data_IF_043010019558
#
_entry.id   IF_043010019558
#
_cell.length_a   1.000
_cell.length_b   1.000
_cell.length_c   1.000
_cell.angle_alpha   90.00
_cell.angle_beta   90.00
_cell.angle_gamma   90.00
#
_symmetry.space_group_name_H-M   'P 1'
#
loop_
_entity.id
_entity.type
_entity.pdbx_description
1 polymer ?
#
# COMPACT_ATOMS: atom_id res chain seq x y z
N UNK A 1 30.26 29.70 4.55
CA UNK A 1 29.94 28.06 4.58
C UNK A 1 29.97 27.58 3.36
N UNK A 2 30.25 26.58 2.87
CA UNK A 2 29.44 25.56 1.66
C UNK A 2 27.92 25.86 1.86
N UNK A 3 26.57 26.24 1.15
CA UNK A 3 25.47 25.97 1.33
C UNK A 3 25.21 24.47 1.31
N UNK A 4 23.85 24.72 1.72
CA UNK A 4 22.88 22.81 1.63
C UNK A 4 22.85 22.90 0.46
N UNK A 5 22.90 21.90 -0.04
CA UNK A 5 22.56 21.70 -1.72
C UNK A 5 21.15 21.28 -2.02
N UNK A 6 20.75 21.23 -3.65
CA UNK A 6 19.24 21.05 -3.70
C UNK A 6 19.12 19.68 -3.22
N UNK A 7 17.80 19.41 -2.80
CA UNK A 7 17.66 17.61 -2.58
C UNK A 7 15.93 17.76 -2.75
N UNK A 8 15.54 15.87 -1.98
CA UNK A 8 14.36 15.71 -2.33
C UNK A 8 13.77 16.41 -1.08
N UNK A 9 12.11 16.99 -1.14
CA UNK A 9 11.29 17.80 -0.01
C UNK A 9 11.39 16.69 1.18
N UNK A 10 11.09 15.60 1.50
CA UNK A 10 11.26 14.59 2.25
C UNK A 10 12.62 14.92 2.78
N UNK A 11 13.92 14.75 2.09
CA UNK A 11 14.76 14.98 2.85
C UNK A 11 15.07 16.17 3.81
N UNK A 12 15.02 17.44 3.14
CA UNK A 12 14.47 18.60 3.86
C UNK A 12 13.81 18.41 5.00
N UNK A 13 12.91 17.56 4.76
CA UNK A 13 11.60 17.56 5.97
C UNK A 13 12.04 16.42 7.34
N UNK A 14 13.01 15.73 6.86
CA UNK A 14 13.25 14.85 7.85
C UNK A 14 14.84 15.36 8.49
N UNK A 15 15.27 16.17 7.98
CA UNK A 15 16.34 16.82 8.42
C UNK A 15 15.46 17.86 9.80
N UNK A 16 14.89 18.97 8.97
CA UNK A 16 13.89 19.76 9.94
C UNK A 16 14.12 18.86 11.70
N UNK A 17 12.71 17.90 11.04
CA UNK A 17 12.78 16.87 12.31
C UNK A 17 13.61 16.44 13.16
N UNK A 18 14.96 16.29 12.62
CA UNK A 18 15.97 15.41 12.97
C UNK A 18 16.45 16.75 14.46
N UNK A 19 16.75 18.09 13.91
CA UNK A 19 17.78 19.00 14.39
C UNK A 19 16.66 19.99 14.95
N UNK A 20 15.11 19.80 14.85
CA UNK A 20 14.22 21.22 14.98
C UNK A 20 14.80 22.07 14.71
N UNK A 21 15.57 22.17 13.56
CA UNK A 21 15.71 23.23 12.42
C UNK A 21 16.20 23.28 11.81
N UNK A 22 16.42 24.32 10.59
CA UNK A 22 16.69 23.75 9.20
C UNK A 22 18.25 23.88 9.29
N UNK A 23 18.85 22.93 8.14
CA UNK A 23 20.40 23.19 7.79
C UNK A 23 20.34 24.20 7.14
N UNK A 24 21.63 24.95 7.69
CA UNK A 24 22.09 26.38 6.73
C UNK A 24 23.35 26.08 6.29
N UNK A 25 24.13 25.00 6.97
CA UNK A 25 25.73 24.58 6.18
C UNK A 25 25.35 22.93 5.87
N UNK A 26 26.45 22.70 5.12
CA UNK A 26 26.69 21.19 5.21
C UNK A 26 27.40 20.79 6.65
N UNK A 27 28.06 22.08 7.21
CA UNK A 27 28.75 21.41 8.84
C UNK A 27 27.31 20.95 9.90
N UNK A 28 26.21 21.90 9.43
CA UNK A 28 24.87 21.14 10.02
C UNK A 28 24.33 19.70 10.05
N UNK A 29 24.54 19.32 8.34
CA UNK A 29 23.95 17.99 7.33
C UNK A 29 25.28 17.31 8.97
N UNK A 30 26.61 17.49 9.31
CA UNK A 30 27.45 16.41 9.91
C UNK A 30 27.31 16.31 11.01
N UNK A 31 26.66 17.10 11.93
CA UNK A 31 25.56 16.74 13.23
C UNK A 31 24.60 15.77 13.40
N UNK A 32 24.13 15.25 12.33
CA UNK A 32 22.93 14.64 12.08
C UNK A 32 23.23 13.16 12.59
N UNK A 33 22.27 12.41 13.37
CA UNK A 33 22.85 11.19 13.82
C UNK A 33 22.13 10.00 13.32
N UNK A 34 20.54 10.93 13.95
CA UNK A 34 19.22 9.84 13.28
C UNK A 34 18.42 10.53 11.81
N UNK A 35 18.06 9.90 11.26
CA UNK A 35 17.28 10.01 9.85
C UNK A 35 16.21 8.94 9.96
N UNK A 36 14.86 9.23 10.01
CA UNK A 36 13.54 8.46 10.32
C UNK A 36 12.56 9.47 9.64
N UNK A 37 12.06 10.08 9.45
CA UNK A 37 10.90 10.85 9.57
C UNK A 37 10.66 11.67 7.85
N UNK A 38 10.41 10.63 6.35
CA UNK A 38 10.78 10.64 5.09
C UNK A 38 9.42 10.29 4.59
N UNK A 39 8.18 10.24 6.06
CA UNK A 39 7.11 9.79 4.90
C UNK A 39 6.44 11.43 4.49
N UNK A 40 7.04 12.42 5.52
CA UNK A 40 6.50 13.55 4.47
C UNK A 40 7.64 14.47 3.81
N UNK A 41 6.87 15.49 2.87
CA UNK A 41 7.87 16.80 2.27
C UNK A 41 6.75 17.84 2.66
N UNK A 42 8.41 18.80 2.22
CA UNK A 42 7.98 20.08 2.00
C UNK A 42 6.87 20.71 1.32
N UNK A 43 6.11 21.31 1.72
CA UNK A 43 4.94 22.14 0.49
C UNK A 43 5.55 22.90 -0.46
N UNK A 44 5.61 22.36 -1.28
CA UNK A 44 6.20 23.61 -2.70
C UNK A 44 5.89 24.91 -2.66
N UNK A 45 4.69 25.35 -1.53
CA UNK A 45 4.35 26.73 -2.13
C UNK A 45 4.92 27.47 -1.08
N UNK A 46 5.59 27.07 0.14
CA UNK A 46 5.98 27.50 1.18
C UNK A 46 7.32 28.35 0.75
N UNK A 47 7.95 29.82 0.88
CA UNK A 47 9.24 30.86 0.76
C UNK A 47 10.04 30.00 1.59
N UNK A 48 11.29 29.50 0.69
CA UNK A 48 12.42 28.93 1.47
C UNK A 48 13.23 29.59 1.96
N UNK A 49 14.43 29.89 2.45
CA UNK A 49 15.51 29.80 3.12
C UNK A 49 17.21 29.37 2.34
N UNK A 50 16.43 28.44 1.59
CA UNK A 50 17.39 26.70 0.88
C UNK A 50 16.84 26.73 -0.10
N UNK A 51 17.81 26.20 -1.23
CA UNK A 51 17.87 26.08 -2.27
C UNK A 51 16.87 25.13 -3.10
N UNK A 52 16.66 24.69 -4.31
CA UNK A 52 15.54 24.00 -5.65
C UNK A 52 14.97 22.61 -4.52
N UNK A 53 14.21 22.09 -5.09
CA UNK A 53 13.84 20.98 -4.66
C UNK A 53 14.54 20.32 -5.91
N UNK A 54 14.45 18.64 -5.56
CA UNK A 54 14.89 17.78 -6.31
C UNK A 54 14.81 16.73 -6.43
N UNK A 55 13.50 16.59 -6.52
CA UNK A 55 12.60 15.01 -6.15
C UNK A 55 13.94 13.94 -6.54
N UNK A 56 13.94 12.82 -6.02
CA UNK A 56 14.38 11.84 -5.93
C UNK A 56 15.91 11.91 -4.89
N UNK A 57 16.34 13.13 -5.35
CA UNK A 57 17.84 13.52 -4.87
C UNK A 57 18.43 13.22 -3.25
N UNK A 58 18.68 12.18 -2.91
CA UNK A 58 19.00 12.04 -1.15
C UNK A 58 20.72 11.91 -1.03
N UNK A 59 21.39 12.57 -2.21
CA UNK A 59 22.58 12.54 -2.17
C UNK A 59 23.55 13.37 -1.07
N UNK A 60 22.77 14.24 -0.35
CA UNK A 60 23.03 15.13 0.23
C UNK A 60 23.14 14.44 2.13
N UNK A 61 22.32 13.06 2.14
CA UNK A 61 22.96 12.23 3.03
C UNK A 61 24.32 11.60 3.08
N UNK A 62 24.79 11.95 2.11
CA UNK A 62 26.30 11.46 2.37
C UNK A 62 27.54 12.08 2.87
N UNK A 63 26.84 13.38 3.65
CA UNK A 63 27.39 14.56 4.09
C UNK A 63 27.33 14.77 5.58
N UNK A 64 26.57 13.36 5.98
CA UNK A 64 25.68 13.18 7.84
C UNK A 64 27.30 11.77 8.07
N UNK A 65 28.34 12.39 8.07
CA UNK A 65 29.31 11.66 9.06
C UNK A 65 29.41 10.58 9.75
N UNK A 66 28.07 11.89 10.77
CA UNK A 66 27.86 10.89 12.37
C UNK A 66 26.86 10.16 12.17
N UNK A 67 25.83 9.88 11.09
CA UNK A 67 24.83 9.21 10.63
C UNK A 67 25.25 8.05 11.38
N UNK A 68 24.30 7.29 12.26
CA UNK A 68 24.18 6.06 12.76
C UNK A 68 22.35 5.15 12.55
N UNK A 69 21.50 5.93 12.58
CA UNK A 69 20.29 5.14 12.13
C UNK A 69 19.96 5.84 10.73
N UNK A 70 19.79 5.40 9.55
CA UNK A 70 18.87 5.79 8.38
C UNK A 70 17.61 5.14 8.33
N UNK A 71 16.54 5.50 8.41
CA UNK A 71 15.47 4.50 8.32
C UNK A 71 14.06 5.53 7.05
N UNK A 72 13.84 4.88 5.95
CA UNK A 72 13.12 5.45 4.85
C UNK A 72 11.89 4.72 5.22
N UNK A 73 11.20 5.22 6.56
CA UNK A 73 10.00 4.55 6.65
C UNK A 73 9.16 4.92 6.31
N UNK A 74 8.41 4.33 4.79
CA UNK A 74 7.34 5.01 4.40
C UNK A 74 6.33 3.80 3.75
N UNK A 75 5.98 3.14 5.09
CA UNK A 75 4.64 2.46 5.42
C UNK A 75 3.40 3.41 5.04
N UNK A 76 3.88 4.16 5.54
CA UNK A 76 2.64 5.63 5.65
C UNK A 76 2.14 6.03 4.29
N UNK A 77 2.29 5.39 3.28
CA UNK A 77 1.78 6.33 1.77
C UNK A 77 1.65 5.14 1.45
N UNK A 78 0.42 3.59 1.20
CA UNK A 78 0.47 3.18 0.83
C UNK A 78 -0.16 3.86 -0.89
N UNK A 79 -1.05 4.89 -0.85
CA UNK A 79 -0.43 5.65 -1.93
C UNK A 79 0.24 5.34 -3.10
N UNK A 80 1.53 5.50 -2.82
CA UNK A 80 2.33 5.65 -3.53
C UNK A 80 3.90 4.44 -3.37
N UNK A 81 3.84 3.90 -4.80
CA UNK A 81 4.99 2.82 -4.43
C UNK A 81 6.16 3.13 -4.14
N UNK A 82 7.15 2.15 -3.85
CA UNK A 82 8.08 2.23 -3.09
C UNK A 82 8.83 3.81 -3.51
N UNK A 83 9.50 4.63 -2.24
CA UNK A 83 9.93 5.32 -2.35
C UNK A 83 11.28 5.93 -3.93
N UNK A 84 11.09 5.88 -4.45
CA UNK A 84 12.03 6.50 -5.72
C UNK A 84 13.34 7.34 -5.06
N UNK A 85 14.72 6.55 -5.12
CA UNK A 85 15.61 7.22 -5.01
C UNK A 85 16.48 7.27 -6.10
N UNK A 86 17.03 8.57 -6.90
CA UNK A 86 17.51 8.11 -8.38
C UNK A 86 18.76 7.45 -7.94
N UNK A 87 19.82 7.27 -6.96
CA UNK A 87 21.27 7.24 -6.69
C UNK A 87 21.45 6.73 -5.24
N UNK A 88 21.66 5.79 -4.77
CA UNK A 88 21.85 5.42 -3.54
C UNK A 88 23.66 5.08 -2.71
N UNK A 89 24.26 5.87 -3.82
CA UNK A 89 26.09 5.96 -3.70
C UNK A 89 26.32 6.46 -2.41
N UNK A 90 25.68 7.50 -2.12
CA UNK A 90 25.71 8.37 -0.90
C UNK A 90 25.77 7.24 0.34
N UNK A 91 25.14 6.57 0.15
CA UNK A 91 25.62 5.23 1.30
C UNK A 91 27.29 4.97 1.32
N UNK A 92 27.51 4.73 0.34
CA UNK A 92 29.41 4.56 1.12
C UNK A 92 30.00 5.33 1.71
N UNK A 93 29.23 6.61 2.03
CA UNK A 93 30.11 7.44 2.79
C UNK A 93 29.70 7.46 4.20
N UNK A 94 28.74 6.72 4.58
CA UNK A 94 28.02 6.79 5.47
C UNK A 94 28.58 5.88 6.79
N UNK A 95 30.20 6.37 6.70
CA UNK A 95 30.51 5.00 7.76
C UNK A 95 30.40 4.31 8.96
N UNK A 96 29.87 5.48 9.78
CA UNK A 96 29.41 4.72 10.63
C UNK A 96 27.52 4.50 11.10
N UNK A 97 27.07 4.09 10.02
CA UNK A 97 26.12 3.66 9.79
C UNK A 97 25.53 2.57 10.53
N UNK A 98 24.90 2.29 11.66
CA UNK A 98 24.39 1.06 12.52
C UNK A 98 23.20 0.63 12.09
N UNK A 99 22.35 1.10 11.55
CA UNK A 99 21.00 0.83 11.16
C UNK A 99 20.56 1.03 10.00
N UNK A 100 20.13 1.11 8.89
CA UNK A 100 19.35 1.01 7.55
C UNK A 100 18.57 -0.07 7.72
N UNK A 101 17.22 0.74 6.87
CA UNK A 101 16.26 0.45 6.40
C UNK A 101 15.58 1.34 5.67
N UNK A 102 15.67 0.23 4.00
CA UNK A 102 15.54 0.63 2.59
C UNK A 102 14.20 -0.07 2.41
N UNK A 103 13.13 -0.91 3.33
CA UNK A 103 12.41 -2.13 2.71
C UNK A 103 11.45 -1.25 1.84
N UNK A 104 10.63 -0.18 1.92
CA UNK A 104 9.61 0.85 1.13
C UNK A 104 10.54 1.71 0.00
N UNK A 105 11.83 1.58 -0.39
CA UNK A 105 12.59 2.55 -1.39
C UNK A 105 12.51 1.41 -3.16
N UNK A 106 13.26 1.99 -3.90
CA UNK A 106 13.66 1.77 -4.97
C UNK A 106 14.92 0.77 -5.12
N UNK A 107 15.73 0.40 -3.72
CA UNK A 107 16.96 -0.39 -3.68
C UNK A 107 16.44 -1.55 -4.49
N UNK A 108 18.29 -1.90 -4.94
CA UNK A 108 18.27 -2.82 -5.53
C UNK A 108 19.86 -3.51 -5.25
N UNK A 109 20.99 -2.50 -5.30
CA UNK A 109 22.22 -3.63 -5.42
C UNK A 109 22.60 -3.28 -4.19
N UNK A 110 22.78 -4.52 -3.62
CA UNK A 110 23.58 -4.92 -2.67
C UNK A 110 24.81 -4.61 -2.31
N UNK A 111 25.62 -4.50 -3.19
CA UNK A 111 27.42 -4.40 -3.22
C UNK A 111 27.05 -3.16 -2.25
N UNK A 112 26.52 -2.35 -2.39
CA UNK A 112 26.96 -1.13 -1.62
C UNK A 112 26.77 -1.25 0.05
N UNK A 113 26.21 -2.52 0.60
CA UNK A 113 26.15 -2.81 2.09
C UNK A 113 27.71 -2.75 2.26
N UNK A 114 28.20 -3.71 1.47
CA UNK A 114 29.42 -4.16 1.96
C UNK A 114 30.69 -3.04 2.12
N UNK A 115 30.25 -1.84 1.56
CA UNK A 115 31.38 -0.28 2.01
C UNK A 115 30.44 -0.04 3.26
N UNK A 116 29.66 -0.30 4.26
CA UNK A 116 29.36 0.20 5.58
C UNK A 116 29.80 -0.80 6.74
N UNK A 117 31.33 -0.81 6.95
CA UNK A 117 32.02 -1.69 7.99
C UNK A 117 31.19 -1.36 9.73
N UNK A 118 30.03 -0.60 10.01
CA UNK A 118 29.27 -0.48 11.40
C UNK A 118 28.15 -0.53 11.22
N UNK A 119 27.96 -1.35 10.21
CA UNK A 119 26.39 -2.35 10.21
C UNK A 119 25.97 -3.16 10.92
N UNK A 120 24.68 -3.10 12.01
CA UNK A 120 24.57 -4.33 12.41
C UNK A 120 23.42 -4.65 12.00
N UNK A 121 22.38 -4.12 11.86
CA UNK A 121 20.81 -3.98 11.35
C UNK A 121 20.37 -3.39 9.41
N UNK A 122 19.96 -4.32 8.65
CA UNK A 122 19.66 -3.77 7.82
C UNK A 122 18.05 -4.37 7.06
N UNK A 123 17.20 -3.49 6.94
CA UNK A 123 15.96 -3.91 6.35
C UNK A 123 15.77 -3.36 4.78
N UNK A 124 15.78 -4.62 4.08
CA UNK A 124 16.08 -4.48 2.74
C UNK A 124 14.42 -4.87 1.98
N UNK A 125 14.32 -4.50 0.46
CA UNK A 125 13.29 -5.50 -0.21
C UNK A 125 13.24 -6.00 -0.46
N UNK A 126 12.23 -7.13 -0.79
CA UNK A 126 11.87 -8.74 -1.48
C UNK A 126 12.84 -8.80 -1.87
N UNK A 127 13.94 -9.94 -1.77
CA UNK A 127 15.05 -10.68 -2.13
C UNK A 127 15.27 -10.77 -3.52
N UNK A 128 13.85 -11.02 -4.20
CA UNK A 128 14.12 -11.35 -5.69
C UNK A 128 14.08 -10.06 -6.43
N UNK A 129 13.85 -8.81 -6.15
CA UNK A 129 14.46 -7.12 -6.34
C UNK A 129 15.46 -6.93 -6.16
N UNK A 130 16.61 -7.48 -5.69
CA UNK A 130 17.53 -7.17 -4.81
C UNK A 130 18.60 -7.84 -6.10
N UNK A 131 19.93 -7.28 -6.51
CA UNK A 131 20.97 -7.79 -7.03
C UNK A 131 22.34 -7.60 -6.43
N UNK A 132 22.99 -8.30 -6.71
CA UNK A 132 24.51 -8.77 -5.92
C UNK A 132 23.92 -9.10 -5.17
N UNK A 133 23.20 -10.19 -4.37
CA UNK A 133 22.50 -10.85 -3.45
C UNK A 133 23.93 -11.81 -2.71
N UNK A 134 25.10 -12.27 -3.33
CA UNK A 134 26.07 -12.80 -2.71
C UNK A 134 26.99 -12.09 -1.71
N UNK A 135 26.74 -10.61 -2.18
CA UNK A 135 27.30 -9.26 -1.10
C UNK A 135 27.02 -9.61 0.28
N UNK A 136 25.66 -10.06 0.73
CA UNK A 136 24.88 -10.10 1.54
C UNK A 136 25.57 -11.24 2.75
N UNK A 137 26.30 -11.99 2.11
CA UNK A 137 26.58 -13.47 2.78
C UNK A 137 28.31 -12.79 3.42
N UNK A 138 28.92 -11.88 2.73
CA UNK A 138 29.97 -11.24 3.26
C UNK A 138 29.79 -10.02 4.68
N UNK A 139 28.32 -9.91 4.58
CA UNK A 139 28.08 -9.27 5.95
C UNK A 139 27.55 -9.54 7.54
N UNK A 140 28.29 -9.28 8.37
CA UNK A 140 27.76 -9.72 9.72
C UNK A 140 26.87 -8.88 10.50
N UNK A 141 25.63 -8.44 9.49
CA UNK A 141 24.73 -8.06 10.49
C UNK A 141 23.17 -8.98 10.23
N UNK A 142 22.53 -8.38 11.30
CA UNK A 142 21.18 -8.89 11.38
C UNK A 142 20.26 -8.20 9.59
N UNK A 143 20.25 -9.26 8.55
CA UNK A 143 19.52 -8.52 7.60
C UNK A 143 17.83 -9.60 7.69
N UNK A 144 17.06 -8.11 7.23
CA UNK A 144 15.70 -8.58 6.98
C UNK A 144 15.36 -8.47 5.59
N UNK A 145 14.45 -8.94 4.85
CA UNK A 145 13.79 -8.54 3.52
C UNK A 145 12.50 -8.61 3.99
N UNK A 146 11.72 -7.99 3.14
CA UNK A 146 10.33 -8.14 3.34
C UNK A 146 9.63 -8.69 2.27
N UNK A 147 9.66 -10.08 2.19
CA UNK A 147 9.11 -11.19 1.42
C UNK A 147 7.90 -10.89 1.21
N UNK A 148 7.08 -11.20 0.41
CA UNK A 148 5.75 -11.53 0.55
C UNK A 148 5.26 -12.61 1.19
N UNK A 149 4.37 -12.38 2.01
CA UNK A 149 3.92 -13.63 2.73
C UNK A 149 3.32 -14.80 1.42
N UNK A 150 3.08 -14.86 0.28
CA UNK A 150 2.46 -15.84 -0.91
C UNK A 150 3.92 -15.64 -2.14
N UNK A 151 4.09 -16.78 -2.80
CA UNK A 151 4.65 -17.14 -3.91
C UNK A 151 4.09 -17.22 -4.90
N UNK A 152 4.62 -17.13 -6.35
CA UNK A 152 3.61 -17.75 -7.42
C UNK A 152 3.27 -19.17 -7.16
N UNK A 153 4.34 -19.63 -6.66
CA UNK A 153 4.40 -21.41 -6.24
C UNK A 153 3.65 -21.80 -5.30
N UNK A 154 3.48 -20.78 -4.07
CA UNK A 154 3.20 -21.33 -2.90
C UNK A 154 1.51 -20.41 -2.72
N UNK A 155 1.04 -19.96 -3.64
CA UNK A 155 -0.30 -19.57 -3.25
C UNK A 155 -1.77 -20.51 -3.32
N UNK A 156 -2.37 -21.02 -2.34
CA UNK A 156 -3.65 -21.46 -2.48
C UNK A 156 -4.30 -21.72 -3.72
N UNK A 157 -4.05 -22.54 -4.59
CA UNK A 157 -5.48 -23.13 -5.30
C UNK A 157 -6.95 -22.53 -5.00
N UNK A 158 -7.21 -21.89 -6.20
CA UNK A 158 -8.53 -21.46 -5.92
C UNK A 158 -9.60 -21.42 -7.39
N UNK A 159 -10.65 -21.77 -7.52
CA UNK A 159 -11.64 -21.77 -8.30
C UNK A 159 -11.64 -20.15 -9.58
N UNK A 160 -11.87 -21.04 -10.30
CA UNK A 160 -11.87 -19.59 -11.24
C UNK A 160 -13.25 -19.37 -11.72
N UNK A 161 -14.04 -18.33 -11.33
CA UNK A 161 -15.13 -17.93 -11.88
C UNK A 161 -15.38 -17.02 -13.42
N UNK A 162 -15.51 -17.23 -14.25
CA UNK A 162 -15.31 -16.43 -15.69
C UNK A 162 -16.49 -15.30 -15.74
N UNK A 163 -16.04 -14.23 -16.44
CA UNK A 163 -16.93 -13.52 -17.05
C UNK A 163 -18.14 -13.85 -17.37
N UNK A 164 -19.33 -13.20 -17.09
CA UNK A 164 -20.58 -13.75 -18.33
C UNK A 164 -21.61 -12.37 -18.44
N UNK A 165 -22.72 -12.69 -18.60
CA UNK A 165 -23.69 -11.64 -19.09
C UNK A 165 -24.40 -10.74 -18.23
N UNK A 166 -24.03 -9.48 -18.72
CA UNK A 166 -24.49 -8.79 -17.48
C UNK A 166 -26.15 -8.33 -17.74
N UNK A 167 -26.59 -8.92 -16.76
CA UNK A 167 -28.42 -8.65 -16.94
C UNK A 167 -28.59 -7.51 -16.15
N UNK A 168 -29.16 -6.60 -16.81
CA UNK A 168 -29.68 -5.36 -16.14
C UNK A 168 -30.72 -5.47 -14.89
N UNK A 169 -30.17 -5.02 -13.79
CA UNK A 169 -30.72 -5.10 -12.81
C UNK A 169 -32.02 -4.45 -12.85
N UNK A 170 -32.60 -5.56 -12.41
CA UNK A 170 -34.75 -4.58 -12.44
C UNK A 170 -35.06 -4.51 -11.21
N UNK A 171 -35.90 -3.46 -10.27
CA UNK A 171 -36.25 -3.72 -9.28
C UNK A 171 -35.55 -2.51 -8.20
N UNK A 172 -35.64 -2.61 -6.88
CA UNK A 172 -35.39 -2.09 -5.84
C UNK A 172 -34.33 -3.14 -5.39
N UNK A 173 -33.21 -1.87 -4.15
CA UNK A 173 -32.32 -2.84 -3.84
C UNK A 173 -32.88 -4.35 -3.23
N UNK A 174 -32.04 -5.47 -3.23
CA UNK A 174 -31.90 -6.81 -2.93
C UNK A 174 -30.99 -7.08 -1.65
N UNK A 175 -30.43 -6.27 -1.15
CA UNK A 175 -29.80 -6.63 0.45
C UNK A 175 -30.76 -5.79 0.93
N UNK A 176 -30.79 -6.30 2.26
CA UNK A 176 -31.11 -5.63 3.58
C UNK A 176 -30.47 -5.12 4.37
N UNK A 177 -29.02 -4.83 4.47
CA UNK A 177 -28.38 -3.95 5.22
C UNK A 177 -27.00 -3.54 4.26
N UNK A 178 -27.04 -2.22 4.30
CA UNK A 178 -25.86 -1.35 3.71
C UNK A 178 -25.18 -0.35 4.80
N UNK A 179 -24.10 -0.64 5.21
CA UNK A 179 -23.02 0.22 6.01
C UNK A 179 -21.64 1.04 4.62
N UNK A 180 -21.82 2.07 5.15
CA UNK A 180 -20.59 3.19 4.67
C UNK A 180 -20.26 3.46 5.42
N UNK A 181 -18.75 3.49 5.95
CA UNK A 181 -18.08 4.12 6.80
C UNK A 181 -18.90 4.37 7.64
N UNK A 182 -19.48 3.30 8.36
CA UNK A 182 -19.76 2.76 9.49
C UNK A 182 -21.43 3.66 9.69
N UNK A 183 -21.44 4.23 8.59
CA UNK A 183 -23.41 4.48 8.66
C UNK A 183 -24.28 3.76 7.92
N UNK A 184 -25.13 3.06 8.61
CA UNK A 184 -25.73 1.87 8.46
C UNK A 184 -27.43 2.06 8.15
N UNK A 185 -28.09 1.65 7.13
CA UNK A 185 -29.33 1.69 6.22
C UNK A 185 -29.63 0.23 5.96
N UNK A 186 -31.03 -0.16 6.73
CA UNK A 186 -31.18 -0.86 7.13
C UNK A 186 -32.98 -1.11 6.11
N UNK A 187 -33.26 -2.29 5.03
CA UNK A 187 -34.36 -2.67 4.35
C UNK A 187 -34.80 -1.32 3.85
N UNK A 188 -36.04 -0.46 4.03
CA UNK A 188 -36.67 0.68 3.05
C UNK A 188 -35.48 2.14 3.40
N UNK A 189 -34.53 1.68 4.59
CA UNK A 189 -33.65 3.05 4.58
C UNK A 189 -32.51 2.97 3.36
N UNK A 190 -32.41 1.83 2.62
CA UNK A 190 -31.65 1.50 1.38
C UNK A 190 -32.00 2.35 0.23
N UNK A 191 -32.13 3.46 -0.31
CA UNK A 191 -33.26 4.13 -1.18
C UNK A 191 -32.07 4.15 -2.23
N UNK A 192 -32.52 4.58 -3.64
CA UNK A 192 -31.67 5.13 -4.55
C UNK A 192 -31.20 6.13 -4.33
N UNK A 193 -31.20 7.12 -3.52
CA UNK A 193 -30.14 7.68 -3.07
C UNK A 193 -28.84 7.57 -2.62
N UNK A 194 -29.25 6.63 -1.65
CA UNK A 194 -28.89 6.11 -0.61
C UNK A 194 -27.36 5.35 -1.65
N UNK A 195 -28.14 4.38 -2.48
CA UNK A 195 -26.69 3.48 -3.71
C UNK A 195 -25.96 4.56 -4.47
N UNK A 196 -26.58 6.05 -4.88
CA UNK A 196 -25.91 6.94 -5.57
C UNK A 196 -25.31 7.28 -4.80
N UNK A 197 -25.48 7.57 -3.65
CA UNK A 197 -24.22 8.78 -2.77
C UNK A 197 -22.62 7.47 -1.99
N UNK A 198 -23.38 6.22 -2.25
CA UNK A 198 -22.36 5.21 -1.76
C UNK A 198 -21.55 4.97 -3.15
N UNK A 199 -22.29 4.82 -4.27
CA UNK A 199 -21.38 4.73 -5.90
C UNK A 199 -20.59 6.20 -6.19
N UNK A 200 -21.10 7.56 -5.38
CA UNK A 200 -20.64 8.23 -5.83
C UNK A 200 -18.54 8.43 -4.95
N UNK A 201 -19.26 7.67 -3.55
CA UNK A 201 -18.25 7.94 -2.56
C UNK A 201 -16.62 6.95 -2.97
N UNK A 202 -17.58 5.51 -3.45
CA UNK A 202 -16.50 5.19 -4.27
C UNK A 202 -16.09 4.95 -4.96
N UNK A 203 -16.46 6.18 -6.35
CA UNK A 203 -16.09 6.17 -7.38
C UNK A 203 -14.52 7.48 -7.29
N UNK A 204 -14.77 8.20 -6.49
CA UNK A 204 -14.25 9.20 -5.82
C UNK A 204 -12.62 8.62 -5.04
N UNK A 205 -13.10 7.55 -4.66
CA UNK A 205 -12.16 6.87 -3.50
C UNK A 205 -12.23 7.75 -2.04
N UNK A 206 -13.31 8.48 -1.71
CA UNK A 206 -13.67 9.02 -0.37
C UNK A 206 -14.38 7.87 0.64
N UNK A 207 -15.07 7.04 0.07
CA UNK A 207 -15.73 5.99 0.83
C UNK A 207 -14.54 4.59 1.18
N UNK A 208 -13.90 4.51 3.00
CA UNK A 208 -12.89 3.93 3.28
C UNK A 208 -13.48 1.90 3.22
N UNK A 209 -14.51 2.31 3.86
CA UNK A 209 -15.11 0.78 3.91
C UNK A 209 -16.75 0.77 3.81
N UNK A 210 -17.09 -0.35 2.56
CA UNK A 210 -18.65 -0.38 2.35
C UNK A 210 -19.12 -1.85 2.68
N UNK A 211 -20.05 -2.37 3.58
CA UNK A 211 -20.51 -3.30 3.82
C UNK A 211 -22.12 -3.53 3.58
N UNK A 212 -21.92 -5.10 2.44
CA UNK A 212 -23.49 -5.06 2.24
C UNK A 212 -24.00 -6.33 2.72
N UNK A 213 -25.13 -6.66 2.80
CA UNK A 213 -25.59 -7.79 3.28
C UNK A 213 -27.06 -8.24 2.70
N UNK A 214 -27.28 -9.52 2.91
CA UNK A 214 -28.57 -9.99 2.72
C UNK A 214 -29.68 -10.10 3.69
N UNK A 215 -28.85 -10.17 5.19
CA UNK A 215 -29.36 -9.90 6.23
C UNK A 215 -29.69 -8.63 6.60
N UNK A 216 -30.31 -8.58 7.73
CA UNK A 216 -30.71 -6.82 8.06
C UNK A 216 -29.58 -7.22 9.47
N UNK A 217 -28.95 -8.16 9.80
CA UNK A 217 -27.93 -8.05 10.89
C UNK A 217 -26.29 -7.64 10.10
N UNK A 218 -26.09 -7.63 8.62
CA UNK A 218 -24.81 -7.20 8.33
C UNK A 218 -23.78 -8.34 8.17
N UNK A 219 -24.21 -9.82 8.15
CA UNK A 219 -23.43 -10.91 8.29
C UNK A 219 -23.44 -11.70 9.48
N UNK A 220 -23.73 -11.46 10.42
CA UNK A 220 -23.40 -12.70 11.47
C UNK A 220 -24.23 -13.85 11.71
N UNK A 221 -24.86 -14.38 10.68
CA UNK A 221 -25.72 -15.02 9.82
C UNK A 221 -25.23 -16.26 9.43
N UNK A 222 -24.21 -16.64 8.69
CA UNK A 222 -23.79 -17.48 7.85
C UNK A 222 -24.63 -16.82 6.49
N UNK A 223 -24.95 -15.48 6.22
CA UNK A 223 -25.66 -14.99 4.88
C UNK A 223 -24.49 -14.53 4.53
N UNK A 224 -24.20 -14.48 2.88
CA UNK A 224 -24.22 -13.62 1.95
C UNK A 224 -23.72 -11.98 2.03
N UNK A 225 -22.68 -12.08 2.04
CA UNK A 225 -22.23 -10.45 2.34
C UNK A 225 -21.05 -9.93 1.20
N UNK A 226 -21.11 -8.47 1.21
CA UNK A 226 -20.09 -8.13 0.35
C UNK A 226 -19.29 -6.93 1.17
N UNK A 227 -18.17 -7.34 1.33
CA UNK A 227 -17.60 -5.88 2.26
C UNK A 227 -16.42 -5.78 1.15
N UNK A 228 -16.15 -3.97 1.31
CA UNK A 228 -14.99 -3.53 -0.05
C UNK A 228 -14.70 -2.45 1.04
N UNK A 229 -13.24 -2.90 0.62
CA UNK A 229 -12.49 -1.92 1.85
C UNK A 229 -12.08 -0.97 0.45
N UNK A 230 -11.58 0.33 0.61
CA UNK A 230 -11.26 1.02 -0.21
C UNK A 230 -9.70 1.89 0.41
N UNK A 231 -8.86 1.92 -0.07
CA UNK A 231 -7.72 2.54 -0.02
C UNK A 231 -6.86 3.19 -1.29
N UNK A 232 -6.68 4.70 -1.35
CA UNK A 232 -5.22 4.83 -2.48
C UNK A 232 -5.26 4.74 -3.84
N UNK A 233 -7.06 4.34 -4.16
CA UNK A 233 -7.18 4.41 -5.74
C UNK A 233 -7.55 2.87 -5.81
N UNK A 234 -7.44 1.97 -4.97
CA UNK A 234 -7.86 0.43 -4.75
C UNK A 234 -9.13 0.34 -4.20
N UNK A 235 -9.68 -0.29 -4.89
CA UNK A 235 -10.84 -1.01 -3.67
C UNK A 235 -10.74 -2.76 -3.79
N UNK A 236 -10.82 -3.20 -2.79
CA UNK A 236 -11.17 -4.57 -2.89
C UNK A 236 -12.83 -5.31 -2.33
N UNK A 237 -13.31 -5.82 -3.20
CA UNK A 237 -14.88 -5.98 -3.13
C UNK A 237 -14.61 -8.08 -2.80
N UNK A 238 -14.19 -7.86 -1.70
CA UNK A 238 -14.47 -9.36 -0.81
C UNK A 238 -15.89 -9.57 -0.56
N UNK A 239 -16.38 -10.76 -1.46
CA UNK A 239 -17.44 -11.48 -1.33
C UNK A 239 -17.42 -12.88 -0.24
N UNK A 240 -18.18 -12.87 0.84
CA UNK A 240 -18.28 -14.09 1.66
C UNK A 240 -19.73 -14.50 1.25
N UNK A 241 -19.37 -15.97 1.07
CA UNK A 241 -20.86 -16.60 0.87
C UNK A 241 -20.78 -18.36 1.50
N UNK A 242 -21.38 -18.55 1.40
CA UNK A 242 -22.07 -20.13 2.07
C UNK A 242 -22.54 -21.18 1.34
N UNK A 243 -22.14 -22.19 1.22
CA UNK A 243 -22.78 -23.02 -0.09
C UNK A 243 -23.75 -23.87 1.08
N UNK A 244 -24.67 -25.03 0.40
CA UNK A 244 -25.68 -26.12 0.53
C UNK A 244 -24.83 -27.06 1.78
N UNK A 245 -23.81 -27.01 1.80
CA UNK A 245 -23.11 -28.01 3.31
C UNK A 245 -22.71 -26.69 4.34
N UNK A 246 -22.94 -25.57 4.14
CA UNK A 246 -22.52 -24.29 4.97
C UNK A 246 -21.07 -24.16 4.99
N UNK A 247 -20.34 -24.60 4.50
CA UNK A 247 -19.51 -24.27 3.92
C UNK A 247 -18.94 -22.95 3.43
N UNK A 248 -17.77 -22.28 4.20
CA UNK A 248 -17.62 -20.77 3.85
C UNK A 248 -16.84 -20.37 2.59
N UNK A 249 -16.76 -20.01 1.99
CA UNK A 249 -16.05 -19.15 0.64
C UNK A 249 -15.73 -17.73 0.47
N UNK A 250 -15.13 -17.85 0.37
CA UNK A 250 -14.35 -16.17 0.16
C UNK A 250 -13.99 -15.92 -1.81
N UNK A 251 -14.88 -14.93 -2.15
CA UNK A 251 -14.39 -14.79 -4.01
C UNK A 251 -13.92 -13.18 -3.65
N UNK A 252 -12.99 -13.38 -4.68
CA UNK A 252 -12.21 -11.53 -4.51
C UNK A 252 -12.19 -11.72 -6.02
N UNK A 253 -11.97 -10.50 -6.71
CA UNK A 253 -12.19 -9.88 -7.97
C UNK A 253 -10.65 -10.02 -8.92
N UNK A 254 -10.76 -11.02 -10.32
CA UNK A 254 -9.83 -11.27 -10.80
C UNK A 254 -9.32 -10.32 -11.75
N UNK A 255 -8.04 -9.57 -11.09
CA UNK A 255 -7.36 -8.27 -12.11
C UNK A 255 -6.45 -8.95 -12.96
N UNK A 256 -6.97 -9.25 -14.22
CA UNK A 256 -5.82 -9.54 -15.34
C UNK A 256 -4.93 -8.78 -16.10
N UNK A 257 -5.01 -7.45 -15.44
CA UNK A 257 -3.41 -6.62 -15.90
C UNK A 257 -2.72 -7.21 -14.47
N UNK A 258 -2.38 -8.32 -13.61
CA UNK A 258 -1.88 -7.94 -12.80
C UNK A 258 -1.26 -9.83 -12.29
N UNK A 259 -0.43 -10.47 -12.73
CA UNK A 259 -0.30 -12.06 -13.16
C UNK A 259 0.23 -12.75 -11.73
N UNK A 260 0.84 -11.99 -11.10
CA UNK A 260 1.58 -12.48 -9.66
C UNK A 260 1.19 -12.03 -8.87
N UNK A 261 1.19 -12.84 -7.58
CA UNK A 261 0.39 -12.73 -6.59
C UNK A 261 1.39 -11.83 -5.28
N UNK A 262 2.56 -11.68 -5.89
CA UNK A 262 3.94 -11.36 -4.61
C UNK A 262 3.69 -9.63 -4.96
N UNK A 263 2.77 -8.80 -5.82
CA UNK A 263 2.79 -7.62 -5.76
C UNK A 263 1.20 -7.22 -4.59
N UNK A 264 2.05 -6.86 -3.43
CA UNK A 264 0.73 -6.52 -2.92
C UNK A 264 0.08 -5.17 -3.08
N UNK A 265 -1.16 -5.02 -2.50
CA UNK A 265 -2.22 -4.04 -3.76
C UNK A 265 -2.25 -2.94 -2.47
N UNK A 266 -2.29 -1.63 -2.17
CA UNK A 266 -2.18 -0.81 -1.25
C UNK A 266 -3.29 -0.84 -0.19
N UNK A 267 -4.37 -1.67 -0.81
CA UNK A 267 -5.66 -1.75 0.35
C UNK A 267 -5.26 -3.18 1.22
N UNK A 268 -5.80 -3.16 2.18
CA UNK A 268 -5.95 -4.52 3.04
C UNK A 268 -7.35 -4.92 3.69
N UNK A 269 -7.57 -6.12 3.37
CA UNK A 269 -9.26 -6.79 3.75
C UNK A 269 -8.88 -6.66 5.10
N UNK A 270 -10.00 -6.15 5.99
CA UNK A 270 -10.16 -5.93 7.42
C UNK A 270 -9.15 -5.40 7.89
N UNK A 271 -8.52 -4.32 7.22
CA UNK A 271 -7.23 -3.30 7.67
C UNK A 271 -5.88 -4.44 8.40
N UNK A 272 -6.24 -5.38 7.60
CA UNK A 272 -4.98 -6.45 8.20
C UNK A 272 -4.36 -7.25 7.23
N UNK A 273 -5.20 -7.85 6.37
CA UNK A 273 -4.58 -8.30 5.55
C UNK A 273 -3.71 -8.02 4.36
N UNK A 274 -2.52 -8.35 3.67
CA UNK A 274 -2.26 -7.51 2.21
C UNK A 274 -2.72 -8.55 1.66
N UNK A 275 -3.37 -7.80 0.35
CA UNK A 275 -4.03 -8.61 -0.95
C UNK A 275 -2.88 -8.40 -1.98
N UNK A 276 -2.64 -9.36 -2.66
CA UNK A 276 -2.25 -9.38 -4.08
C UNK A 276 -3.16 -8.30 -5.06
N UNK A 277 -2.13 -7.57 -5.77
CA UNK A 277 -2.96 -6.83 -6.86
C UNK A 277 -3.73 -7.40 -7.75
N UNK A 278 -3.44 -8.76 -7.99
CA UNK A 278 -4.13 -9.93 -8.52
C UNK A 278 -5.66 -10.05 -7.98
N UNK A 279 -5.67 -9.84 -6.78
CA UNK A 279 -7.32 -9.95 -6.48
C UNK A 279 -7.68 -8.82 -5.80
N UNK A 280 -7.17 -7.33 -6.26
CA UNK A 280 -7.86 -6.03 -6.11
C UNK A 280 -7.98 -5.41 -7.51
N UNK A 281 -9.20 -3.85 -7.16
CA UNK A 281 -8.78 -3.74 -8.54
C UNK A 281 -8.37 -1.79 -7.87
N UNK A 282 -8.10 -1.60 -9.18
CA UNK A 282 -7.57 -0.65 -9.05
C UNK A 282 -8.08 0.36 -10.35
N UNK A 283 -9.46 0.00 -10.38
CA UNK A 283 -10.53 1.23 -11.13
C UNK A 283 -11.70 1.36 -10.29
N UNK A 284 -12.17 2.36 -9.70
CA UNK A 284 -12.82 2.50 -8.85
C UNK A 284 -14.51 2.55 -9.22
N UNK A 285 -14.53 2.89 -10.59
CA UNK A 285 -15.78 2.95 -10.91
C UNK A 285 -15.89 1.14 -11.77
N UNK A 286 -14.73 0.54 -12.05
CA UNK A 286 -15.64 -0.91 -11.45
C UNK A 286 -16.23 -1.44 -10.32
N UNK A 287 -15.09 -1.19 -9.52
CA UNK A 287 -15.40 -1.28 -8.21
C UNK A 287 -16.58 -1.29 -7.66
N UNK A 288 -16.78 0.38 -7.99
CA UNK A 288 -18.66 0.45 -7.54
C UNK A 288 -19.60 -0.03 -8.87
N UNK A 289 -19.45 -0.68 -9.97
CA UNK A 289 -20.60 -1.94 -10.23
C UNK A 289 -20.52 -2.65 -9.87
N UNK A 290 -19.38 -3.63 -9.35
CA UNK A 290 -19.55 -4.55 -8.49
C UNK A 290 -20.32 -4.33 -7.56
N UNK A 291 -20.21 -3.56 -7.04
CA UNK A 291 -20.93 -2.97 -5.89
C UNK A 291 -22.26 -2.49 -5.59
N UNK A 292 -22.31 -2.03 -7.08
CA UNK A 292 -23.98 -1.58 -7.44
C UNK A 292 -24.21 -2.94 -8.07
N UNK A 293 -24.03 -3.51 -8.82
CA UNK A 293 -24.95 -5.28 -9.12
C UNK A 293 -25.03 -5.98 -7.43
N UNK A 294 -24.76 -6.17 -6.86
CA UNK A 294 -24.26 -6.72 -5.35
C UNK A 294 -25.95 -6.46 -5.08
N UNK A 295 -25.82 -5.07 -4.65
CA UNK A 295 -26.59 -4.31 -3.95
C UNK A 295 -27.82 -4.56 -4.84
N UNK A 296 -28.36 -4.57 -5.70
CA UNK A 296 -29.73 -5.37 -6.54
C UNK A 296 -29.86 -6.40 -6.63
N UNK A 297 -28.91 -7.49 -6.71
CA UNK A 297 -29.38 -8.56 -7.23
C UNK A 297 -28.83 -10.15 -5.96
N UNK A 298 -27.86 -9.22 -4.87
CA UNK A 298 -26.76 -10.29 -4.13
C UNK A 298 -26.12 -11.72 -4.87
N UNK A 299 -25.77 -11.04 -6.24
CA UNK A 299 -24.84 -11.72 -6.76
C UNK A 299 -23.17 -10.96 -7.12
N UNK A 300 -22.43 -11.91 -7.17
CA UNK A 300 -21.61 -11.25 -8.00
C UNK A 300 -21.27 -10.30 -9.59
N UNK A 301 -20.67 -9.52 -9.53
CA UNK A 301 -20.75 -9.17 -10.96
C UNK A 301 -20.20 -9.51 -12.16
N UNK A 302 -20.81 -9.98 -13.54
CA UNK A 302 -20.17 -11.36 -13.72
C UNK A 302 -19.42 -9.91 -14.99
N UNK A 303 -19.38 -9.01 -15.15
CA UNK A 303 -18.27 -8.23 -15.86
C UNK A 303 -16.99 -8.21 -15.45
N UNK A 304 -17.15 -9.19 -14.28
CA UNK A 304 -15.29 -8.84 -13.95
C UNK A 304 -14.94 -10.91 -13.74
N UNK A 305 -14.23 -11.37 -13.51
CA UNK A 305 -13.90 -12.69 -13.46
C UNK A 305 -13.66 -12.63 -12.16
N UNK A 306 -13.50 -13.76 -11.59
CA UNK A 306 -13.47 -13.78 -9.97
C UNK A 306 -12.60 -15.12 -9.37
N UNK A 307 -12.09 -14.79 -8.32
CA UNK A 307 -11.46 -16.16 -7.84
C UNK A 307 -11.76 -16.57 -6.47
N UNK A 308 -12.58 -17.40 -6.60
CA UNK A 308 -13.11 -18.45 -5.29
C UNK A 308 -12.05 -19.04 -4.56
N UNK A 309 -12.16 -19.08 -3.46
CA UNK A 309 -11.32 -19.66 -2.04
C UNK A 309 -12.13 -19.97 -1.29
N UNK A 310 -11.88 -21.69 -0.74
CA UNK A 310 -12.25 -22.45 -0.19
C UNK A 310 -11.45 -22.79 1.32
#
# INVERSE_FOLDING_TARGET
MPPVPDMDGRLYWAILRSQGRWADSIYDLKKIKVLKDLTQSIDPYYERPWGKLAPGDFSAIGYMEDLHTLIFDCRLRPDEGPLQVDDFSFLTRCKKLKKLDLHSTSFTDCSLLTELPALKQVYLPARKKLEHVEALDALSCEIKTDEPEFTDDTFPDYGYIPTGEILPPSGEAAVRYLSLDGTEHIDGGITQAVLDEMARAIRSGAAREVCLSMSEYGGEDDEDFLTVDIAYGWAVPAFNCWDEEGDAHLCLPVNERYSSVEEEAPVCIGGQSPVPKRFALDDLDLAAECVLYFARTGALYPGVPWARFD
#
